data_IF_062763073499
#
_entry.id   IF_062763073499
#
_cell.length_a   1.000
_cell.length_b   1.000
_cell.length_c   1.000
_cell.angle_alpha   90.00
_cell.angle_beta   90.00
_cell.angle_gamma   90.00
#
_symmetry.space_group_name_H-M   'P 1'
#
loop_
_entity.id
_entity.type
_entity.pdbx_description
1 polymer ?
#
# COMPACT_ATOMS: atom_id res chain seq x y z
N UNK A 1 1.86 -20.00 14.54
CA UNK A 1 1.13 -18.40 14.70
C UNK A 1 -0.12 -18.85 15.94
N UNK A 2 -1.19 -19.56 15.35
CA UNK A 2 -2.70 -19.63 16.75
C UNK A 2 -2.30 -20.00 18.04
N UNK A 3 -0.57 -21.14 17.96
CA UNK A 3 -0.15 -21.50 19.37
C UNK A 3 0.72 -19.96 20.05
N UNK A 4 1.43 -19.26 19.27
CA UNK A 4 1.62 -18.13 19.85
C UNK A 4 0.69 -17.01 20.52
N UNK A 5 -0.63 -16.76 19.29
CA UNK A 5 -1.48 -15.80 19.93
C UNK A 5 -2.66 -16.79 21.19
N UNK A 6 -2.32 -17.45 21.51
CA UNK A 6 -2.92 -18.47 22.77
C UNK A 6 -2.19 -18.51 23.93
N UNK A 7 -1.02 -18.12 23.72
CA UNK A 7 -0.14 -18.06 24.86
C UNK A 7 -0.50 -16.27 25.76
N UNK A 8 -1.29 -15.31 24.50
CA UNK A 8 -2.09 -14.08 25.13
C UNK A 8 -3.74 -14.01 25.01
N UNK A 9 -3.79 -14.74 24.69
CA UNK A 9 -5.52 -15.18 24.28
C UNK A 9 -5.94 -16.16 24.39
N UNK A 10 -5.60 -17.14 25.24
CA UNK A 10 -6.68 -18.22 26.49
C UNK A 10 -8.00 -18.81 25.43
N UNK A 11 -8.07 -20.03 24.96
CA UNK A 11 -9.15 -20.34 24.32
C UNK A 11 -9.56 -20.40 23.23
N UNK A 12 -8.66 -19.02 22.54
CA UNK A 12 -8.84 -18.52 21.33
C UNK A 12 -9.44 -19.42 19.82
N UNK A 13 -8.78 -20.75 19.87
CA UNK A 13 -9.40 -21.67 18.68
C UNK A 13 -10.67 -22.34 19.11
N UNK A 14 -11.22 -22.21 20.47
CA UNK A 14 -12.92 -22.60 20.11
C UNK A 14 -14.05 -21.33 20.33
N UNK A 15 -13.18 -20.29 19.95
CA UNK A 15 -14.46 -19.01 19.38
C UNK A 15 -13.97 -19.36 17.76
N UNK A 16 -13.02 -20.03 17.43
CA UNK A 16 -13.20 -19.56 15.87
C UNK A 16 -14.23 -20.20 14.88
N UNK A 17 -14.67 -18.81 14.63
CA UNK A 17 -16.19 -19.44 13.79
C UNK A 17 -15.74 -19.53 11.92
N UNK A 18 -14.61 -19.12 11.65
CA UNK A 18 -14.27 -19.44 9.87
C UNK A 18 -12.79 -18.82 9.93
N UNK A 19 -12.25 -19.42 9.16
CA UNK A 19 -10.50 -18.66 8.60
C UNK A 19 -10.65 -18.72 6.88
N UNK A 20 -10.03 -17.47 6.49
CA UNK A 20 -9.25 -16.99 5.36
C UNK A 20 -8.54 -17.57 5.24
N UNK A 21 -7.47 -17.66 4.47
CA UNK A 21 -5.94 -17.81 4.68
C UNK A 21 -5.65 -17.10 2.78
N UNK A 22 -4.82 -15.60 2.61
CA UNK A 22 -4.34 -15.24 1.37
C UNK A 22 -3.17 -15.44 1.57
N UNK A 23 -2.04 -16.42 0.57
CA UNK A 23 -1.15 -16.10 0.19
C UNK A 23 -0.71 -14.82 -0.32
N UNK A 24 0.77 -14.40 -0.74
CA UNK A 24 1.01 -13.28 -1.78
C UNK A 24 1.03 -13.54 -2.50
N UNK A 25 0.33 -14.81 -3.20
CA UNK A 25 0.35 -14.86 -4.77
C UNK A 25 -1.34 -14.84 -4.63
N UNK A 26 -2.14 -15.10 -3.80
CA UNK A 26 -3.45 -14.78 -3.87
C UNK A 26 -3.95 -13.59 -3.95
N UNK A 27 -3.08 -12.39 -2.95
CA UNK A 27 -3.44 -11.14 -2.97
C UNK A 27 -2.86 -10.78 -4.39
N UNK A 28 -1.74 -10.85 -4.79
CA UNK A 28 -1.28 -10.55 -6.49
C UNK A 28 -2.55 -10.61 -7.29
N UNK A 29 -3.20 -12.44 -7.04
CA UNK A 29 -4.19 -12.46 -7.86
C UNK A 29 -5.64 -11.75 -7.73
N UNK A 30 -5.67 -11.45 -6.90
CA UNK A 30 -7.29 -10.73 -6.59
C UNK A 30 -6.92 -9.00 -6.90
N UNK A 31 -5.80 -8.44 -6.68
CA UNK A 31 -5.28 -7.08 -7.25
C UNK A 31 -4.12 -7.17 -7.53
N UNK A 32 -3.71 -6.93 -9.23
CA UNK A 32 -2.60 -7.12 -9.42
C UNK A 32 -1.62 -5.50 -9.48
N UNK A 33 -2.06 -4.95 -8.45
CA UNK A 33 -1.33 -3.91 -7.89
C UNK A 33 -0.57 -4.54 -6.64
N UNK A 34 -1.37 -5.25 -5.87
CA UNK A 34 -0.07 -5.96 -4.68
C UNK A 34 0.95 -7.07 -5.02
N UNK A 35 2.04 -6.63 -6.07
CA UNK A 35 3.02 -7.64 -6.32
C UNK A 35 3.32 -8.86 -5.71
N UNK A 36 3.78 -9.49 -5.63
CA UNK A 36 4.22 -10.20 -4.47
C UNK A 36 3.57 -10.33 -3.24
N UNK A 37 2.16 -9.80 -3.20
CA UNK A 37 1.47 -9.33 -2.17
C UNK A 37 1.94 -8.41 -1.54
N UNK A 38 2.81 -7.26 -1.84
CA UNK A 38 2.84 -5.69 -1.36
C UNK A 38 1.92 -5.15 -1.57
N UNK A 39 1.14 -4.73 0.14
CA UNK A 39 0.35 -3.70 -0.14
C UNK A 39 0.95 -2.19 -0.27
N UNK A 40 2.28 -1.78 -0.28
CA UNK A 40 3.16 -0.96 -0.34
C UNK A 40 3.52 -0.30 -1.08
N UNK A 41 3.71 -1.28 -2.36
CA UNK A 41 4.24 -0.75 -3.56
C UNK A 41 5.61 -0.67 -3.78
N UNK A 42 6.39 -0.92 -3.25
CA UNK A 42 7.59 -1.23 -3.12
C UNK A 42 8.34 -1.10 -1.81
N UNK A 43 9.80 -1.63 -1.39
CA UNK A 43 10.19 -1.42 0.19
C UNK A 43 10.02 0.29 0.45
N UNK A 44 9.94 -0.11 1.80
CA UNK A 44 10.95 1.06 2.53
C UNK A 44 12.14 1.68 3.17
N UNK A 45 12.80 0.47 2.42
CA UNK A 45 14.57 0.41 2.74
C UNK A 45 14.85 2.05 2.36
N UNK A 46 15.91 2.52 3.01
CA UNK A 46 16.72 3.87 2.72
C UNK A 46 17.01 3.66 0.75
N UNK A 47 17.60 2.19 0.56
CA UNK A 47 18.31 1.95 -1.05
C UNK A 47 16.96 2.03 -1.42
N UNK A 48 16.00 1.99 -1.69
CA UNK A 48 15.09 2.15 -2.79
C UNK A 48 13.29 3.34 -2.19
N UNK A 49 13.66 3.88 -0.68
CA UNK A 49 13.14 4.70 -0.77
C UNK A 49 13.33 6.33 -0.36
N UNK A 50 12.23 7.42 -0.91
CA UNK A 50 12.84 8.75 -0.62
C UNK A 50 13.40 9.08 -2.08
N UNK A 51 14.69 9.56 -1.50
CA UNK A 51 15.46 10.17 -3.17
C UNK A 51 15.66 9.16 -4.13
N UNK A 52 15.12 7.61 -4.16
CA UNK A 52 15.24 6.81 -5.32
C UNK A 52 13.76 6.21 -5.82
N UNK A 53 12.46 6.77 -5.27
CA UNK A 53 10.97 6.69 -5.33
C UNK A 53 10.36 7.95 -5.14
N UNK A 54 9.79 8.52 -5.59
CA UNK A 54 9.09 8.35 -7.21
C UNK A 54 10.16 8.85 -8.29
N UNK A 55 10.47 8.06 -9.69
CA UNK A 55 11.74 8.87 -10.43
C UNK A 55 11.59 9.99 -10.35
N UNK A 56 12.93 10.74 -10.63
CA UNK A 56 13.67 12.20 -11.10
C UNK A 56 12.23 13.05 -11.82
N UNK A 57 11.89 13.96 -11.28
CA UNK A 57 10.96 15.19 -11.43
C UNK A 57 9.23 14.65 -11.78
N UNK A 58 9.17 12.97 -10.85
CA UNK A 58 7.56 12.72 -11.07
C UNK A 58 7.34 12.53 -9.58
N UNK A 59 7.89 13.59 -8.57
CA UNK A 59 7.47 13.63 -7.33
C UNK A 59 6.33 13.77 -6.87
N UNK A 60 5.73 14.59 -7.91
CA UNK A 60 4.12 15.12 -7.73
C UNK A 60 3.67 14.13 -8.41
N UNK A 61 2.01 13.89 -8.37
CA UNK A 61 1.30 12.98 -8.83
C UNK A 61 1.01 12.80 -10.17
N UNK A 62 1.93 13.82 -10.54
CA UNK A 62 1.82 13.90 -12.70
C UNK A 62 2.79 12.72 -13.41
N UNK A 63 2.08 12.34 -14.33
CA UNK A 63 2.78 11.41 -15.18
C UNK A 63 3.32 11.96 -16.27
N UNK A 64 4.71 11.70 -16.91
CA UNK A 64 4.61 11.78 -18.70
C UNK A 64 3.68 12.00 -19.44
N UNK A 65 2.68 11.25 -19.03
CA UNK A 65 1.34 11.78 -19.84
C UNK A 65 0.60 12.73 -19.66
N UNK A 66 0.21 13.22 -20.69
CA UNK A 66 -0.93 15.15 -20.37
C UNK A 66 -2.29 14.63 -19.68
N UNK A 67 -2.34 14.89 -18.79
CA UNK A 67 -3.40 15.19 -18.17
C UNK A 67 -4.05 13.49 -17.40
N UNK A 68 -2.75 12.74 -17.29
CA UNK A 68 -3.01 11.55 -16.57
C UNK A 68 -1.70 11.49 -15.47
N UNK A 69 -2.98 11.61 -13.87
CA UNK A 69 -2.25 11.98 -12.47
C UNK A 69 -2.20 10.16 -12.00
N UNK A 70 -1.48 10.24 -11.10
CA UNK A 70 -1.68 8.80 -10.24
C UNK A 70 -1.87 9.45 -8.29
N UNK A 71 -2.51 8.38 -8.06
CA UNK A 71 -2.69 8.65 -6.42
C UNK A 71 -2.92 7.15 -5.96
N UNK A 72 -2.90 6.97 -4.95
CA UNK A 72 -2.99 5.75 -3.54
C UNK A 72 -1.58 5.31 -3.27
N UNK A 73 -1.19 4.58 -2.50
CA UNK A 73 -0.30 4.03 -1.73
C UNK A 73 0.85 3.97 -2.43
N UNK A 74 1.34 3.99 -3.76
CA UNK A 74 2.27 3.75 -4.30
C UNK A 74 3.50 5.47 -4.53
N UNK A 75 2.02 6.38 -3.99
CA UNK A 75 2.68 7.74 -4.68
C UNK A 75 2.95 8.33 -3.53
N UNK A 76 3.58 9.74 -3.64
CA UNK A 76 4.04 10.57 -2.34
C UNK A 76 2.60 11.01 -1.39
N UNK A 77 2.52 10.94 0.09
CA UNK A 77 3.66 10.90 1.08
C UNK A 77 3.69 9.34 1.16
N UNK A 78 3.56 8.48 0.54
CA UNK A 78 3.24 6.99 0.63
C UNK A 78 2.54 6.03 0.71
N UNK A 79 2.39 4.96 1.51
CA UNK A 79 1.36 3.50 1.59
C UNK A 79 0.96 3.78 2.45
N UNK A 80 -0.31 3.58 3.17
CA UNK A 80 -1.01 3.66 4.08
C UNK A 80 -2.41 3.93 4.12
N UNK A 81 -3.55 3.64 4.78
CA UNK A 81 -5.01 3.88 4.57
C UNK A 81 -5.26 5.69 4.78
N UNK A 82 -4.53 6.25 4.99
CA UNK A 82 -4.46 7.73 4.89
C UNK A 82 -4.65 8.39 3.47
N UNK A 83 -5.61 8.79 3.31
CA UNK A 83 -6.18 9.06 1.92
C UNK A 83 -5.36 10.92 1.42
N UNK A 84 -4.48 11.12 2.18
CA UNK A 84 -3.45 12.12 2.13
C UNK A 84 -2.89 12.32 0.54
N UNK A 85 -2.55 11.09 0.17
CA UNK A 85 -2.28 11.40 -1.79
C UNK A 85 -3.18 11.70 -2.34
N UNK A 86 -4.55 11.48 -2.28
CA UNK A 86 -5.36 11.92 -3.56
C UNK A 86 -6.01 12.95 -2.90
N UNK A 87 -5.74 13.11 -1.64
CA UNK A 87 -6.25 14.90 -1.23
C UNK A 87 -5.41 15.88 -1.24
N UNK A 88 -4.15 15.91 -1.45
CA UNK A 88 -2.82 16.71 -2.39
C UNK A 88 -2.82 16.97 -3.13
N UNK A 89 -3.15 15.47 -4.35
CA UNK A 89 -3.13 15.92 -5.95
C UNK A 89 -4.62 16.60 -6.22
N UNK A 90 -5.79 16.72 -5.35
CA UNK A 90 -7.27 17.42 -5.73
C UNK A 90 -6.60 18.55 -5.18
N UNK A 91 -5.74 19.04 -4.37
CA UNK A 91 -5.55 20.16 -4.03
C UNK A 91 -4.87 20.89 -5.30
N UNK A 92 -3.74 20.10 -5.68
CA UNK A 92 -2.88 20.79 -6.78
C UNK A 92 -3.60 20.88 -8.47
N UNK A 93 -4.37 19.87 -8.38
CA UNK A 93 -5.70 20.43 -9.60
C UNK A 93 -6.51 21.04 -9.06
N UNK A 94 -6.95 21.74 -7.90
CA UNK A 94 -7.79 22.66 -8.04
C UNK A 94 -7.12 24.13 -7.86
N UNK A 95 -6.28 24.14 -7.97
CA UNK A 95 -5.16 25.02 -8.09
C UNK A 95 -5.07 25.95 -6.62
N UNK A 96 -5.19 25.00 -5.42
CA UNK A 96 -4.77 25.40 -4.26
C UNK A 96 -3.40 25.07 -3.67
#
# INVERSE_FOLDING_TARGET
VLDIIETYAPNLRRNILGRAVFSPLDLERENPNLVGGDQICGSHHLAQNFLFRPARGFAGWNTPVMNLHLTGAATWPGAGTGAASGYMLAQQLGGR
#
